data_IF_585923117641
#
_entry.id   IF_585923117641
#
_cell.length_a   1.000
_cell.length_b   1.000
_cell.length_c   1.000
_cell.angle_alpha   90.00
_cell.angle_beta   90.00
_cell.angle_gamma   90.00
#
_symmetry.space_group_name_H-M   'P 1'
#
loop_
_entity.id
_entity.type
_entity.pdbx_description
1 polymer ?
#
# COMPACT_ATOMS: atom_id res chain seq x y z
N UNK A 1 26.11 22.86 32.44
CA UNK A 1 25.00 23.18 32.22
C UNK A 1 24.41 22.30 30.73
N UNK A 2 23.86 20.73 31.08
CA UNK A 2 23.48 20.11 30.43
C UNK A 2 21.96 20.37 30.12
N UNK A 3 22.03 20.00 28.54
CA UNK A 3 20.36 20.27 28.10
C UNK A 3 19.50 19.48 28.22
N UNK A 4 18.27 20.04 28.95
CA UNK A 4 17.55 19.05 29.24
C UNK A 4 15.70 19.05 27.96
N UNK A 5 16.51 19.51 27.04
CA UNK A 5 15.60 19.45 25.61
C UNK A 5 15.51 18.12 24.84
N UNK A 6 16.26 17.29 25.08
CA UNK A 6 16.18 16.05 24.35
C UNK A 6 15.29 14.89 24.79
N UNK A 7 15.36 14.71 26.27
CA UNK A 7 14.79 14.02 27.24
C UNK A 7 13.08 14.15 27.06
N UNK A 8 12.96 15.12 26.55
CA UNK A 8 11.09 15.24 26.80
C UNK A 8 10.92 14.33 25.39
N UNK A 9 11.34 14.65 24.17
CA UNK A 9 10.88 14.13 22.61
C UNK A 9 10.40 13.12 23.13
N UNK A 10 10.96 11.91 23.78
CA UNK A 10 11.09 10.41 24.06
C UNK A 10 10.13 9.83 24.79
N UNK A 11 9.26 11.21 25.90
CA UNK A 11 8.64 10.31 26.70
C UNK A 11 7.14 10.93 26.14
N UNK A 12 6.29 11.40 25.14
CA UNK A 12 5.19 11.91 24.38
C UNK A 12 4.74 11.30 23.45
N UNK A 13 5.91 10.31 22.92
CA UNK A 13 5.69 9.52 21.79
C UNK A 13 4.87 7.93 22.04
N UNK A 14 5.51 8.23 23.65
CA UNK A 14 4.98 7.16 24.04
C UNK A 14 3.86 6.78 24.81
N UNK A 15 2.42 6.13 23.69
CA UNK A 15 1.11 5.70 24.23
C UNK A 15 1.14 5.03 25.84
N UNK A 16 0.00 5.64 26.54
CA UNK A 16 -0.23 4.86 27.76
C UNK A 16 0.21 3.48 27.38
N UNK A 17 -0.39 3.07 26.73
CA UNK A 17 -0.45 1.76 26.47
C UNK A 17 0.68 1.16 26.39
N UNK A 18 1.81 1.84 25.63
CA UNK A 18 3.45 1.11 25.36
C UNK A 18 3.67 1.17 27.01
N UNK A 19 3.47 2.41 27.70
CA UNK A 19 4.32 2.72 29.13
C UNK A 19 3.73 1.71 30.41
N UNK A 20 2.22 1.36 30.40
CA UNK A 20 1.80 -0.19 30.89
C UNK A 20 2.25 -1.32 30.22
N UNK A 21 2.87 -1.97 29.56
CA UNK A 21 3.24 -2.39 28.44
C UNK A 21 4.98 -2.62 29.53
N UNK A 22 5.71 -1.64 29.77
CA UNK A 22 6.35 -1.03 29.83
C UNK A 22 6.97 -1.46 31.82
N UNK A 23 5.66 -1.00 32.45
CA UNK A 23 5.31 -1.46 34.06
C UNK A 23 4.73 -2.33 34.52
N UNK A 24 5.14 -3.54 32.94
CA UNK A 24 5.15 -5.09 33.74
C UNK A 24 3.80 -5.30 33.36
N UNK A 25 2.21 -4.22 33.27
CA UNK A 25 1.30 -5.12 33.21
C UNK A 25 1.19 -5.98 31.91
N UNK A 26 0.87 -7.53 32.12
CA UNK A 26 0.35 -8.41 30.74
C UNK A 26 -0.04 -8.05 29.81
N UNK A 27 0.66 -8.09 28.54
CA UNK A 27 -0.16 -7.92 27.38
C UNK A 27 -1.01 -9.36 26.89
N UNK A 28 -2.01 -9.26 26.58
CA UNK A 28 -2.97 -10.42 25.48
C UNK A 28 -2.55 -9.72 24.76
N UNK A 29 -2.43 -10.30 23.91
CA UNK A 29 -1.63 -10.47 22.38
C UNK A 29 -3.11 -11.00 21.72
N UNK A 30 -3.59 -10.57 20.81
CA UNK A 30 -5.50 -11.27 20.05
C UNK A 30 -3.82 -11.69 18.81
N UNK A 31 -3.59 -12.90 18.34
CA UNK A 31 -2.90 -13.59 17.45
C UNK A 31 -3.39 -13.73 16.50
N UNK A 32 -4.85 -14.10 16.27
CA UNK A 32 -5.61 -14.90 14.85
C UNK A 32 -6.01 -13.59 14.13
N UNK A 33 -5.86 -13.25 12.95
CA UNK A 33 -6.32 -12.18 12.13
C UNK A 33 -7.42 -13.24 11.36
N UNK A 34 -8.50 -12.68 10.28
CA UNK A 34 -9.36 -13.27 9.64
C UNK A 34 -9.69 -12.59 8.42
N UNK A 35 -8.80 -11.30 8.47
CA UNK A 35 -9.52 -10.16 7.54
C UNK A 35 -8.50 -10.32 6.26
N UNK A 36 -7.64 -10.21 5.92
CA UNK A 36 -6.68 -10.45 4.30
C UNK A 36 -6.41 -12.03 4.14
N UNK A 37 -6.26 -12.09 2.87
CA UNK A 37 -5.47 -13.17 2.07
C UNK A 37 -4.01 -13.93 3.10
N UNK A 38 -3.78 -14.74 2.97
CA UNK A 38 -3.15 -15.66 4.09
C UNK A 38 -1.20 -15.11 3.41
N UNK A 39 -1.37 -14.40 1.97
CA UNK A 39 -0.21 -13.94 1.33
C UNK A 39 0.22 -12.64 1.74
N UNK A 40 -0.96 -11.79 2.02
CA UNK A 40 -0.89 -9.93 2.76
C UNK A 40 -0.69 -10.79 4.67
N UNK A 41 -1.15 -11.29 5.19
CA UNK A 41 -0.60 -11.69 6.63
C UNK A 41 0.45 -11.70 6.89
N UNK A 42 0.99 -12.79 5.94
CA UNK A 42 2.32 -13.43 5.79
C UNK A 42 3.68 -12.26 6.22
N UNK A 43 3.35 -11.80 5.23
CA UNK A 43 4.11 -10.22 4.67
C UNK A 43 4.20 -9.48 6.20
N UNK A 44 2.81 -9.19 6.42
CA UNK A 44 2.94 -8.19 7.60
C UNK A 44 3.22 -9.04 8.95
N UNK A 45 3.05 -10.65 8.95
CA UNK A 45 3.67 -11.29 10.28
C UNK A 45 4.66 -11.36 10.32
N UNK A 46 5.86 -11.52 9.45
CA UNK A 46 7.10 -11.73 9.43
C UNK A 46 7.66 -10.69 9.44
N UNK A 47 7.32 -9.46 8.87
CA UNK A 47 8.15 -7.81 8.66
C UNK A 47 7.53 -7.44 10.09
N UNK A 48 6.55 -7.73 10.89
CA UNK A 48 6.67 -7.20 12.28
C UNK A 48 5.51 -7.80 13.63
N UNK A 49 5.55 -8.95 12.68
CA UNK A 49 4.80 -9.97 14.51
C UNK A 49 5.79 -10.49 14.99
N UNK A 50 6.97 -11.29 13.92
CA UNK A 50 7.64 -12.23 14.33
C UNK A 50 7.27 -13.51 14.13
N UNK A 51 6.33 -13.53 13.23
CA UNK A 51 5.66 -15.08 13.04
C UNK A 51 4.24 -15.67 14.21
N UNK A 52 4.65 -14.45 15.02
CA UNK A 52 3.35 -14.80 15.74
C UNK A 52 1.87 -14.70 15.55
N UNK A 53 1.55 -14.21 14.42
CA UNK A 53 0.26 -14.23 13.84
C UNK A 53 -0.50 -15.02 13.21
N UNK A 54 -1.30 -15.55 13.56
CA UNK A 54 -1.92 -16.60 12.55
C UNK A 54 -3.31 -16.44 11.99
N UNK A 55 -3.10 -17.02 10.90
CA UNK A 55 -4.94 -16.69 9.88
C UNK A 55 -5.38 -17.36 10.24
N UNK A 56 -7.18 -17.53 10.32
CA UNK A 56 -8.18 -18.19 11.20
C UNK A 56 -8.92 -18.38 10.01
N UNK A 57 -7.90 -18.06 8.59
CA UNK A 57 -8.92 -18.07 7.27
C UNK A 57 -7.88 -18.52 6.32
N UNK A 58 -8.85 -19.61 5.19
CA UNK A 58 -7.66 -20.05 4.15
C UNK A 58 -7.83 -18.66 2.89
N UNK A 59 -6.60 -19.50 1.66
CA UNK A 59 -6.47 -18.66 0.57
C UNK A 59 -7.97 -19.34 -0.17
N UNK A 60 -8.81 -19.86 0.17
CA UNK A 60 -10.07 -20.10 -0.45
C UNK A 60 -11.58 -19.39 -0.35
N UNK A 61 -10.92 -18.53 1.29
CA UNK A 61 -12.13 -17.63 1.76
C UNK A 61 -11.82 -16.13 1.00
N UNK A 62 -10.50 -16.10 0.30
CA UNK A 62 -9.99 -14.74 -0.18
C UNK A 62 -9.56 -15.24 -1.86
N UNK A 63 -10.98 -15.43 -2.48
CA UNK A 63 -10.34 -15.63 -4.09
C UNK A 63 -9.76 -14.55 -4.77
N UNK A 64 -9.19 -14.69 -5.56
CA UNK A 64 -8.69 -13.47 -6.67
C UNK A 64 -10.05 -13.27 -7.21
N UNK A 65 -9.97 -11.86 -6.78
CA UNK A 65 -10.72 -10.69 -7.84
C UNK A 65 -10.71 -10.35 -9.42
N UNK A 66 -9.58 -10.86 -10.17
CA UNK A 66 -9.01 -10.71 -11.26
C UNK A 66 -8.34 -11.94 -11.42
N UNK A 67 -8.60 -12.33 -12.84
CA UNK A 67 -8.11 -13.55 -13.26
C UNK A 67 -6.80 -13.67 -13.44
N UNK A 68 -5.78 -14.26 -12.68
CA UNK A 68 -4.52 -14.04 -12.85
C UNK A 68 -3.90 -13.42 -12.38
N UNK A 69 -4.30 -12.37 -11.61
CA UNK A 69 -3.61 -11.57 -10.54
C UNK A 69 -3.60 -12.22 -9.57
N UNK A 70 -2.42 -12.76 -9.10
CA UNK A 70 -1.90 -12.64 -7.40
C UNK A 70 -2.43 -12.13 -6.27
N UNK A 71 -2.32 -12.54 -5.14
CA UNK A 71 -2.95 -11.64 -3.48
C UNK A 71 -2.03 -10.29 -3.58
N UNK A 72 -0.46 -10.69 -4.36
CA UNK A 72 0.48 -9.49 -3.93
C UNK A 72 1.04 -9.37 -5.63
N UNK A 73 1.13 -8.25 -5.81
CA UNK A 73 1.59 -7.81 -6.87
C UNK A 73 2.56 -6.36 -6.43
N UNK A 74 4.14 -6.48 -7.78
CA UNK A 74 4.45 -5.27 -7.65
C UNK A 74 4.31 -4.66 -9.33
N UNK A 75 4.18 -3.42 -9.29
CA UNK A 75 4.12 -2.89 -10.32
C UNK A 75 5.41 -1.93 -10.48
N UNK A 76 6.14 -2.17 -11.34
CA UNK A 76 7.69 -1.38 -11.03
C UNK A 76 7.08 -0.38 -11.86
N UNK A 77 7.69 1.10 -10.94
CA UNK A 77 7.62 2.38 -11.77
C UNK A 77 8.88 3.36 -11.83
N UNK A 78 10.11 2.30 -13.42
CA UNK A 78 11.39 2.22 -13.37
C UNK A 78 11.74 3.40 -13.91
N UNK A 79 10.52 3.59 -15.00
CA UNK A 79 10.77 4.85 -15.86
C UNK A 79 10.22 6.22 -15.17
N UNK A 80 10.03 6.34 -13.69
CA UNK A 80 9.02 7.13 -13.10
C UNK A 80 10.45 7.76 -12.09
N UNK A 81 10.35 9.38 -12.27
CA UNK A 81 11.04 10.42 -11.46
C UNK A 81 10.19 10.82 -10.35
N UNK A 82 10.96 10.76 -9.06
CA UNK A 82 10.38 11.86 -8.23
C UNK A 82 11.22 13.14 -7.89
N UNK A 83 9.45 14.00 -7.74
CA UNK A 83 9.61 15.45 -7.29
C UNK A 83 9.94 15.85 -6.18
N UNK A 84 10.34 16.91 -5.89
CA UNK A 84 10.20 17.38 -4.30
C UNK A 84 9.25 18.54 -4.20
N UNK A 85 8.14 18.62 -3.52
CA UNK A 85 7.48 19.79 -3.65
C UNK A 85 8.44 21.09 -2.27
N UNK A 86 8.16 21.88 -2.93
CA UNK A 86 8.87 23.03 -2.24
C UNK A 86 8.79 23.14 -0.67
N UNK A 87 8.06 22.52 -0.09
CA UNK A 87 7.20 21.87 1.17
C UNK A 87 7.84 20.90 1.88
N UNK A 88 8.90 19.79 0.73
CA UNK A 88 9.51 18.57 1.43
C UNK A 88 8.76 17.86 1.31
N UNK A 89 7.27 17.50 0.31
CA UNK A 89 6.62 16.56 0.33
C UNK A 89 7.23 15.53 -1.04
N UNK A 90 7.22 14.18 -1.89
CA UNK A 90 7.50 13.77 -2.32
C UNK A 90 6.52 13.65 -3.37
N UNK A 91 6.73 13.47 -5.15
CA UNK A 91 5.51 12.58 -5.64
C UNK A 91 6.29 12.10 -6.78
N UNK A 92 5.29 11.44 -7.42
CA UNK A 92 5.73 10.60 -8.68
C UNK A 92 4.48 10.92 -9.66
N UNK A 93 4.83 11.04 -10.77
CA UNK A 93 4.05 10.93 -11.82
C UNK A 93 3.75 9.53 -12.92
N UNK A 94 4.99 9.00 -12.55
CA UNK A 94 4.86 7.65 -13.43
C UNK A 94 3.74 7.04 -12.60
N UNK A 95 4.03 7.11 -11.49
CA UNK A 95 3.21 6.07 -10.37
C UNK A 95 1.48 6.33 -10.69
N UNK A 96 1.54 8.12 -10.68
CA UNK A 96 0.23 8.48 -10.96
C UNK A 96 -0.45 7.56 -11.90
N UNK A 97 -0.20 7.68 -13.18
CA UNK A 97 -0.34 7.58 -14.38
C UNK A 97 -1.05 5.83 -14.13
N UNK A 98 0.23 5.12 -13.76
CA UNK A 98 0.10 3.45 -13.58
C UNK A 98 -1.05 3.46 -12.60
N UNK A 99 -1.46 4.46 -11.47
CA UNK A 99 -2.29 3.35 -10.55
C UNK A 99 -3.70 4.28 -11.31
N UNK A 100 -3.74 5.34 -12.08
CA UNK A 100 -4.64 6.27 -12.42
C UNK A 100 -5.42 4.58 -13.53
N UNK A 101 -4.30 4.06 -14.86
CA UNK A 101 -4.77 3.16 -15.61
C UNK A 101 -4.87 2.04 -14.35
N UNK A 102 -4.83 1.54 -13.80
CA UNK A 102 -5.08 0.03 -13.05
C UNK A 102 -6.12 0.49 -12.64
N UNK A 103 -6.79 1.78 -11.70
CA UNK A 103 -7.92 1.78 -11.16
C UNK A 103 -9.06 1.71 -12.43
N UNK A 104 -8.82 2.15 -13.96
CA UNK A 104 -9.35 2.11 -15.06
C UNK A 104 -9.69 0.70 -15.50
N UNK A 105 -8.75 -0.27 -15.36
CA UNK A 105 -9.03 -1.62 -15.75
C UNK A 105 -9.78 -2.15 -14.67
N UNK A 106 -9.62 -1.60 -13.42
CA UNK A 106 -10.39 -2.58 -12.32
C UNK A 106 -11.98 -2.37 -12.30
N UNK A 107 -12.06 -0.86 -12.89
CA UNK A 107 -13.81 -0.26 -12.94
C UNK A 107 -14.36 -1.12 -14.42
N UNK A 108 -12.95 -1.43 -15.12
CA UNK A 108 -13.44 -1.88 -16.20
C UNK A 108 -14.19 -3.40 -16.22
N UNK A 109 -13.35 -4.04 -15.43
CA UNK A 109 -13.70 -5.51 -15.23
C UNK A 109 -15.01 -5.46 -13.85
N UNK A 110 -15.55 -4.39 -13.64
CA UNK A 110 -17.00 -4.89 -12.76
C UNK A 110 -17.05 -4.55 -11.77
N UNK A 111 -15.55 -3.95 -10.93
CA UNK A 111 -15.18 -3.59 -9.86
C UNK A 111 -15.69 -2.26 -9.10
N UNK A 112 -16.90 -2.66 -8.12
CA UNK A 112 -16.97 -0.88 -7.58
C UNK A 112 -16.03 -0.40 -6.82
N UNK A 113 -16.34 1.60 -7.20
CA UNK A 113 -15.69 2.14 -6.68
C UNK A 113 -15.16 2.05 -5.30
N UNK A 114 -16.29 1.55 -4.66
CA UNK A 114 -16.03 1.11 -3.16
C UNK A 114 -14.97 0.02 -2.34
N UNK A 115 -14.94 -1.25 -3.52
CA UNK A 115 -14.06 -1.88 -3.45
C UNK A 115 -12.34 -1.80 -3.84
N UNK A 116 -11.83 -0.80 -3.96
CA UNK A 116 -10.69 -0.06 -4.75
C UNK A 116 -10.43 1.18 -3.44
N UNK A 117 -8.91 0.74 -3.17
CA UNK A 117 -8.40 1.97 -2.35
C UNK A 117 -7.29 2.35 -2.39
N UNK A 118 -6.69 3.68 -2.51
CA UNK A 118 -5.20 3.96 -3.18
C UNK A 118 -4.72 4.52 -2.07
N UNK A 119 -3.84 4.08 -1.46
CA UNK A 119 -2.47 4.77 -0.42
C UNK A 119 -1.58 5.29 -0.70
N UNK A 120 -1.59 6.84 -0.60
CA UNK A 120 0.13 7.29 -0.85
C UNK A 120 1.03 7.29 0.29
N UNK A 121 2.28 7.21 0.13
CA UNK A 121 2.85 7.47 1.56
C UNK A 121 2.81 9.25 1.89
N UNK A 122 2.56 9.98 0.63
CA UNK A 122 3.16 11.37 0.80
C UNK A 122 1.89 12.02 0.15
N UNK A 123 1.74 13.37 0.94
CA UNK A 123 0.17 14.32 0.67
C UNK A 123 -0.04 14.36 -0.56
N UNK A 124 1.39 15.18 -0.88
CA UNK A 124 1.86 15.61 -2.32
C UNK A 124 1.08 14.97 -3.35
N UNK A 125 1.48 13.41 -3.27
CA UNK A 125 1.38 12.34 -4.00
C UNK A 125 -0.13 12.27 -4.50
N UNK A 126 -0.86 12.38 -3.04
CA UNK A 126 -2.36 11.72 -3.03
C UNK A 126 -2.98 13.54 -3.41
N UNK A 127 -2.78 14.63 -3.87
CA UNK A 127 -3.13 15.40 -4.64
C UNK A 127 -2.92 15.30 -5.61
N UNK A 128 -2.03 14.21 -6.84
CA UNK A 128 -1.94 14.04 -7.61
C UNK A 128 -2.95 12.79 -8.01
N UNK A 129 -3.37 12.00 -6.89
CA UNK A 129 -3.90 10.79 -7.51
C UNK A 129 -5.04 11.00 -7.55
N UNK A 130 -5.63 11.88 -6.40
CA UNK A 130 -7.22 12.19 -6.33
C UNK A 130 -7.81 12.64 -7.56
N UNK A 131 -7.57 13.79 -8.36
CA UNK A 131 -8.11 13.92 -9.75
C UNK A 131 -8.07 13.19 -10.56
N UNK A 132 -7.32 12.20 -10.39
CA UNK A 132 -7.18 10.86 -11.98
C UNK A 132 -7.80 10.03 -11.49
N UNK A 133 -7.98 9.45 -10.32
CA UNK A 133 -8.83 8.46 -9.79
C UNK A 133 -10.46 8.95 -10.23
N UNK A 134 -11.00 9.68 -9.51
CA UNK A 134 -11.60 10.70 -9.97
C UNK A 134 -12.47 10.65 -11.23
N UNK A 135 -11.55 11.13 -11.91
CA UNK A 135 -11.58 11.41 -13.96
C UNK A 135 -12.18 9.69 -13.94
N UNK A 136 -11.37 9.08 -13.64
CA UNK A 136 -11.62 7.24 -13.85
C UNK A 136 -12.75 6.64 -13.71
N UNK A 137 -13.62 7.52 -12.15
CA UNK A 137 -14.55 6.67 -11.74
C UNK A 137 -15.90 7.37 -12.38
N UNK A 138 -15.86 8.64 -12.85
CA UNK A 138 -16.46 9.45 -13.64
C UNK A 138 -16.69 8.74 -15.01
N UNK A 139 -15.85 8.44 -15.60
CA UNK A 139 -15.65 7.86 -16.86
C UNK A 139 -16.11 6.27 -16.79
N UNK A 140 -16.29 5.39 -16.05
CA UNK A 140 -17.00 4.04 -15.92
C UNK A 140 -18.19 4.17 -15.44
N UNK A 141 -18.55 5.52 -14.64
CA UNK A 141 -20.38 5.77 -14.38
C UNK A 141 -21.22 6.41 -15.23
N UNK A 142 -20.68 6.53 -16.46
CA UNK A 142 -21.28 7.15 -17.76
C UNK A 142 -21.62 8.90 -17.25
N UNK A 143 -20.75 9.40 -16.45
CA UNK A 143 -20.78 11.11 -15.60
C UNK A 143 -22.05 10.95 -14.43
N UNK A 144 -22.72 9.93 -14.04
CA UNK A 144 -24.18 9.89 -12.98
C UNK A 144 -23.02 9.46 -12.01
N UNK A 145 -22.22 10.14 -11.33
CA UNK A 145 -21.67 10.07 -9.82
C UNK A 145 -22.08 10.25 -8.77
N UNK A 146 -22.84 9.05 -8.09
CA UNK A 146 -23.63 9.64 -6.52
C UNK A 146 -22.10 9.86 -5.40
N UNK A 147 -22.29 10.36 -4.50
CA UNK A 147 -21.23 10.84 -3.35
C UNK A 147 -20.97 9.49 -3.15
N UNK A 148 -21.66 8.02 -2.50
CA UNK A 148 -21.42 7.05 -2.43
C UNK A 148 -20.32 6.30 -2.44
N UNK A 149 -20.44 6.82 -4.34
CA UNK A 149 -19.24 6.01 -5.29
C UNK A 149 -18.07 6.71 -5.64
N UNK A 150 -17.28 6.52 -4.33
CA UNK A 150 -15.84 7.06 -4.80
C UNK A 150 -14.57 6.35 -4.26
N UNK A 151 -13.80 5.92 -4.81
CA UNK A 151 -12.57 5.37 -4.54
C UNK A 151 -11.96 6.23 -3.58
N UNK A 152 -11.27 5.75 -2.49
CA UNK A 152 -10.79 6.11 -1.34
C UNK A 152 -9.23 6.52 -1.91
N UNK A 153 -8.86 7.83 -1.58
CA UNK A 153 -7.47 8.07 -1.84
C UNK A 153 -7.27 9.08 -0.81
N UNK A 154 -5.88 8.46 0.27
CA UNK A 154 -5.70 9.33 0.96
C UNK A 154 -4.06 9.00 1.56
N UNK A 155 -3.41 9.48 2.27
CA UNK A 155 -2.32 8.84 2.78
C UNK A 155 -2.31 7.67 4.02
N UNK A 156 -1.38 7.47 4.41
CA UNK A 156 -1.53 6.09 5.14
C UNK A 156 -2.32 6.22 6.38
N UNK A 157 -1.51 7.55 7.11
CA UNK A 157 -1.95 8.18 8.47
C UNK A 157 -3.61 8.25 8.06
N UNK A 158 -4.17 8.73 6.80
CA UNK A 158 -5.56 8.97 7.16
C UNK A 158 -6.75 8.09 6.43
N UNK A 159 -6.44 6.57 5.99
CA UNK A 159 -6.59 5.22 5.86
C UNK A 159 -6.42 4.94 7.10
N UNK A 160 -7.18 5.51 7.95
CA UNK A 160 -7.78 4.34 9.33
C UNK A 160 -9.22 3.72 9.24
N UNK A 161 -9.44 2.67 9.78
CA UNK A 161 -10.51 1.75 9.96
C UNK A 161 -11.17 1.19 8.88
N UNK A 162 -10.71 1.69 7.25
CA UNK A 162 -11.36 1.51 5.97
C UNK A 162 -10.57 0.04 5.50
N UNK A 163 -10.68 -0.61 5.13
CA UNK A 163 -10.55 -1.74 4.65
C UNK A 163 -10.70 -2.17 3.18
N UNK A 164 -10.61 -2.62 1.97
CA UNK A 164 -10.86 -2.82 0.98
C UNK A 164 -10.53 -4.15 0.36
N UNK A 165 -11.11 -4.92 -0.62
CA UNK A 165 -10.52 -5.66 -1.43
C UNK A 165 -10.08 -5.84 -2.38
N UNK A 166 -9.19 -4.61 -2.86
CA UNK A 166 -8.39 -3.66 -3.62
C UNK A 166 -7.33 -3.06 -2.98
N UNK A 167 -6.16 -2.55 -2.56
CA UNK A 167 -5.42 -1.27 -2.34
C UNK A 167 -4.15 -1.28 -2.90
N UNK A 168 -4.32 0.09 -3.84
CA UNK A 168 -2.90 -0.01 -4.44
C UNK A 168 -2.15 1.06 -3.81
N UNK A 169 -0.72 0.98 -3.56
CA UNK A 169 -0.06 1.46 -2.56
C UNK A 169 0.68 2.48 -3.57
N UNK A 170 1.32 3.63 -3.02
CA UNK A 170 2.17 4.45 -3.69
C UNK A 170 3.67 5.05 -3.20
N UNK A 171 4.52 5.31 -3.48
CA UNK A 171 5.83 4.70 -2.34
C UNK A 171 6.35 6.21 -2.92
N UNK A 172 6.49 6.68 -3.96
CA UNK A 172 6.86 7.93 -5.02
C UNK A 172 8.49 7.98 -5.00
N UNK A 173 9.01 6.96 -3.74
CA UNK A 173 10.91 7.06 -4.30
C UNK A 173 11.09 6.28 -5.07
N UNK A 174 12.04 7.12 -5.76
CA UNK A 174 12.68 6.22 -7.26
C UNK A 174 14.38 6.64 -7.40
N UNK A 175 14.43 6.83 -5.84
CA UNK A 175 16.09 7.39 -5.50
C UNK A 175 16.37 6.70 -4.58
N UNK A 176 17.35 5.74 -4.22
CA UNK A 176 18.25 5.44 -3.02
C UNK A 176 17.86 6.14 -2.01
N UNK A 177 17.32 5.87 -0.82
CA UNK A 177 17.02 7.07 0.41
C UNK A 177 18.58 7.12 1.00
N UNK A 178 19.44 8.32 1.19
CA UNK A 178 20.44 8.32 1.72
C UNK A 178 20.18 7.91 3.26
N UNK A 179 19.03 8.08 3.50
CA UNK A 179 18.46 7.27 5.39
C UNK A 179 17.65 6.75 4.93
N UNK A 180 17.44 5.69 6.66
CA UNK A 180 16.17 5.22 6.24
C UNK A 180 14.67 6.12 6.62
N UNK A 181 14.19 6.22 5.67
CA UNK A 181 13.05 7.80 5.73
C UNK A 181 11.57 7.17 6.05
N UNK A 182 11.06 8.21 5.80
CA UNK A 182 9.22 8.23 5.73
C UNK A 182 8.77 6.76 5.08
N UNK A 183 9.54 6.22 4.15
CA UNK A 183 9.16 5.39 3.24
C UNK A 183 9.91 4.08 3.95
N UNK A 184 10.27 3.67 5.01
CA UNK A 184 11.02 2.64 6.17
C UNK A 184 9.89 2.88 7.09
N UNK A 185 8.94 3.12 7.86
CA UNK A 185 8.11 3.44 9.04
C UNK A 185 7.78 2.16 8.94
N UNK A 186 8.01 1.13 9.85
CA UNK A 186 7.52 0.07 9.77
C UNK A 186 5.62 0.35 10.56
N UNK A 187 5.19 1.07 10.86
CA UNK A 187 3.79 1.39 11.67
C UNK A 187 3.00 1.71 10.35
N UNK A 188 3.65 2.49 9.25
CA UNK A 188 2.64 2.90 8.17
C UNK A 188 3.08 1.52 7.05
N UNK A 189 4.21 1.02 7.10
CA UNK A 189 3.88 -0.22 6.24
C UNK A 189 2.94 -1.06 6.55
N UNK A 190 2.84 -1.56 7.98
CA UNK A 190 1.93 -2.30 8.81
C UNK A 190 0.61 -1.81 8.18
N UNK A 191 0.43 -0.34 8.35
CA UNK A 191 -0.83 0.12 8.15
C UNK A 191 -1.31 -0.22 6.40
N UNK A 192 -0.53 0.16 5.41
CA UNK A 192 -0.47 0.33 4.22
C UNK A 192 -0.84 -1.48 4.16
N UNK A 193 -0.25 -1.99 3.82
CA UNK A 193 -0.02 -3.50 3.78
C UNK A 193 -1.87 -4.51 4.17
N UNK A 194 -1.38 -3.88 5.39
CA UNK A 194 -3.05 -4.66 5.85
C UNK A 194 -4.37 -4.35 5.47
N UNK A 195 -4.15 -3.08 5.12
CA UNK A 195 -5.44 -2.79 4.35
C UNK A 195 -6.12 -3.66 3.41
N UNK A 196 -5.40 -4.32 2.46
CA UNK A 196 -6.16 -4.99 1.48
C UNK A 196 -6.81 -6.34 2.39
N UNK A 197 -7.64 -6.40 1.35
CA UNK A 197 -8.14 -7.67 2.01
C UNK A 197 -7.50 -8.87 0.77
N UNK A 198 -7.70 -8.85 -0.17
CA UNK A 198 -7.22 -9.59 -1.07
C UNK A 198 -6.30 -9.53 -2.24
N UNK A 199 -6.14 -8.29 -2.98
CA UNK A 199 -4.92 -7.93 -3.28
C UNK A 199 -4.29 -6.70 -3.18
N UNK A 200 -3.36 -6.71 -3.05
CA UNK A 200 -2.39 -5.39 -2.72
C UNK A 200 -0.94 -5.46 -3.62
N UNK A 201 -1.13 -4.07 -4.34
CA UNK A 201 -0.95 -3.73 -5.44
C UNK A 201 0.26 -2.61 -5.18
N UNK A 202 1.45 -3.00 -4.86
CA UNK A 202 2.71 -1.93 -4.64
C UNK A 202 3.13 -1.30 -6.21
N UNK A 203 2.92 0.05 -6.44
CA UNK A 203 3.09 0.93 -7.48
C UNK A 203 4.85 1.56 -7.06
N UNK A 204 5.60 1.28 -7.01
CA UNK A 204 6.66 1.37 -6.68
C UNK A 204 8.01 0.95 -8.05
N UNK A 205 9.56 2.05 -7.43
CA UNK A 205 10.48 2.23 -8.11
C UNK A 205 11.04 0.54 -7.35
N UNK A 206 11.77 -0.21 -8.06
CA UNK A 206 11.92 -1.78 -7.91
C UNK A 206 13.06 -1.15 -6.92
N UNK A 207 14.34 -0.91 -8.08
CA UNK A 207 15.96 -1.08 -7.64
C UNK A 207 15.65 0.45 -6.01
N UNK A 208 15.52 1.43 -5.89
CA UNK A 208 15.58 2.09 -5.04
C UNK A 208 14.76 1.65 -4.06
N UNK A 209 13.78 1.19 -3.91
CA UNK A 209 13.20 0.62 -2.57
C UNK A 209 13.71 -0.79 -2.42
N UNK A 210 14.08 -1.41 -2.89
CA UNK A 210 15.09 -2.49 -2.53
C UNK A 210 16.51 -2.56 -1.72
N UNK A 211 16.60 -1.25 -1.60
CA UNK A 211 17.89 -0.87 -0.43
C UNK A 211 17.30 -0.45 0.88
N UNK A 212 15.95 -1.32 1.14
CA UNK A 212 15.13 -1.51 2.28
C UNK A 212 15.17 -2.69 2.14
N UNK A 213 15.33 -3.56 3.69
CA UNK A 213 15.14 -5.33 3.78
C UNK A 213 13.96 -5.54 3.60
N UNK A 214 12.60 -4.39 4.19
CA UNK A 214 11.45 -4.83 4.35
C UNK A 214 10.80 -4.64 2.76
N UNK A 215 11.20 -3.79 2.05
CA UNK A 215 10.78 -3.79 0.46
C UNK A 215 10.87 -4.51 -0.60
N UNK A 216 12.49 -4.83 -0.08
CA UNK A 216 13.37 -6.15 -0.74
C UNK A 216 12.66 -7.29 -0.40
N UNK A 217 12.14 -7.65 1.09
CA UNK A 217 11.39 -8.60 1.02
C UNK A 217 9.81 -8.94 0.24
N UNK A 218 9.04 -7.76 0.28
CA UNK A 218 8.51 -7.75 -0.02
C UNK A 218 8.22 -7.87 -1.78
N UNK A 219 9.23 -7.08 -2.37
CA UNK A 219 9.54 -7.33 -4.24
C UNK A 219 10.26 -8.68 -4.15
N UNK A 220 10.67 -9.62 -3.10
CA UNK A 220 10.88 -10.94 -3.63
C UNK A 220 10.00 -11.79 -3.19
N UNK A 221 8.98 -11.51 -2.30
CA UNK A 221 7.42 -12.37 -1.88
C UNK A 221 6.75 -12.24 -3.53
N UNK A 222 6.51 -11.02 -4.29
CA UNK A 222 5.46 -10.45 -5.45
C UNK A 222 6.32 -11.60 -6.75
N UNK A 223 7.71 -11.61 -6.39
CA UNK A 223 8.34 -12.30 -7.56
C UNK A 223 8.24 -14.23 -7.59
N UNK A 224 8.19 -13.97 -6.10
CA UNK A 224 7.77 -15.77 -6.39
C UNK A 224 6.54 -16.06 -6.64
N UNK A 225 5.55 -15.12 -6.59
CA UNK A 225 3.79 -15.46 -6.91
C UNK A 225 4.18 -16.16 -8.48
N UNK A 226 5.29 -15.48 -9.50
CA UNK A 226 5.22 -16.21 -10.97
C UNK A 226 4.23 -15.10 -11.57
N UNK A 227 3.70 -15.09 -12.78
CA UNK A 227 3.46 -14.26 -13.77
C UNK A 227 2.34 -13.63 -12.41
N UNK A 228 1.96 -12.29 -13.05
CA UNK A 228 1.39 -10.99 -12.61
C UNK A 228 2.12 -10.62 -11.02
N UNK A 229 2.98 -11.60 -10.64
CA UNK A 229 3.44 -11.02 -9.34
C UNK A 229 4.17 -10.04 -9.29
N UNK A 230 5.25 -9.43 -10.51
CA UNK A 230 5.81 -8.69 -10.77
C UNK A 230 5.87 -8.29 -12.15
N UNK A 231 5.53 -7.20 -12.74
CA UNK A 231 5.29 -6.19 -13.73
C UNK A 231 5.40 -4.78 -13.86
N UNK A 232 5.73 -4.53 -15.38
CA UNK A 232 6.08 -3.29 -15.36
C UNK A 232 5.53 -2.42 -15.57
N UNK A 233 5.11 -1.05 -15.10
CA UNK A 233 4.39 -0.02 -15.36
C UNK A 233 3.95 0.11 -16.71
N UNK A 234 4.97 0.37 -17.18
CA UNK A 234 5.37 0.22 -18.67
C UNK A 234 4.10 -0.84 -19.27
N UNK A 235 4.12 -1.93 -19.10
CA UNK A 235 3.04 -3.27 -19.28
C UNK A 235 1.74 -2.73 -19.89
N UNK A 236 1.43 -2.33 -17.89
CA UNK A 236 0.14 -2.36 -17.42
C UNK A 236 -0.27 -0.69 -18.26
N UNK A 237 0.72 0.27 -18.62
CA UNK A 237 -0.24 1.31 -19.42
C UNK A 237 -0.69 1.19 -20.51
N UNK A 238 -0.11 -0.07 -21.40
CA UNK A 238 0.11 -0.09 -22.20
C UNK A 238 -0.76 -1.23 -22.58
N UNK A 239 -2.15 -2.11 -21.49
CA UNK A 239 -2.89 -2.62 -21.54
C UNK A 239 -4.56 -2.29 -21.68
N UNK A 240 -5.17 -2.69 -22.26
CA UNK A 240 -6.44 -2.40 -22.53
C UNK A 240 -7.57 -3.18 -21.33
N UNK A 241 -7.14 -4.43 -20.96
CA UNK A 241 -8.14 -5.22 -19.83
C UNK A 241 -6.96 -5.79 -19.03
N UNK A 242 -7.04 -7.37 -18.20
CA UNK A 242 -6.56 -8.10 -17.51
C UNK A 242 -5.78 -9.51 -18.26
N UNK A 243 -6.19 -9.76 -19.62
CA UNK A 243 -6.55 -10.67 -20.74
C UNK A 243 -4.57 -10.78 -20.60
N UNK A 244 -4.19 -9.83 -20.51
CA UNK A 244 -2.28 -9.48 -20.51
C UNK A 244 -1.53 -11.05 -19.43
N UNK A 245 -2.22 -10.81 -18.31
CA UNK A 245 -2.23 -11.70 -17.65
C UNK A 245 -2.00 -13.17 -17.34
N UNK A 246 -3.09 -13.73 -18.42
CA UNK A 246 -3.11 -14.98 -18.57
C UNK A 246 -1.82 -15.80 -19.92
#
# INVERSE_FOLDING_TARGET
SGNLSDTNRDTLEKTLFIRLVHSGVPLVQLRTQYRCHPAISGLANKLFYKGCLVDGIGAEDRPALVEGLPPLVWIDADDGAERISGSGGYSNQREVDVIGHTVSLLLQAGHAPADIGVIALYRSQVALLTPVVDQQVQAASGGKSHASSRVQVSTVDAFQGAERPIILVSCCRSRKPERKGFVDSPQRMTVALTRARTHLIVVAHATALSSSDAWAHILSVCRAQGRGGYVKGSQVLACRDWAWLQ
#
